data_IF_958706314162
#
_entry.id   IF_958706314162
#
_cell.length_a   1.000
_cell.length_b   1.000
_cell.length_c   1.000
_cell.angle_alpha   90.00
_cell.angle_beta   90.00
_cell.angle_gamma   90.00
#
_symmetry.space_group_name_H-M   'P 1'
#
loop_
_entity.id
_entity.type
_entity.pdbx_description
1 polymer ?
#
# COMPACT_ATOMS: atom_id res chain seq x y z
N UNK A 1 -63.09 -19.22 -9.37
CA UNK A 1 -61.89 -19.75 -8.97
C UNK A 1 -60.28 -19.51 -9.13
N UNK A 2 -60.54 -19.65 -10.86
CA UNK A 2 -59.10 -19.75 -11.85
C UNK A 2 -59.09 -17.97 -11.63
N UNK A 3 -59.61 -17.17 -12.24
CA UNK A 3 -59.16 -15.57 -11.62
C UNK A 3 -57.91 -15.31 -10.17
N UNK A 4 -57.82 -16.03 -9.34
CA UNK A 4 -57.69 -15.50 -8.24
C UNK A 4 -55.97 -16.22 -8.29
N UNK A 5 -56.15 -17.64 -8.79
CA UNK A 5 -54.20 -18.31 -9.41
C UNK A 5 -53.67 -17.58 -10.23
N UNK A 6 -54.48 -16.84 -10.95
CA UNK A 6 -53.56 -16.32 -12.38
C UNK A 6 -53.35 -14.93 -11.63
N UNK A 7 -53.98 -13.69 -10.55
CA UNK A 7 -53.52 -12.67 -10.29
C UNK A 7 -52.25 -13.01 -8.99
N UNK A 8 -52.27 -14.34 -8.80
CA UNK A 8 -51.26 -14.97 -7.43
C UNK A 8 -49.78 -15.47 -8.50
N UNK A 9 -50.15 -15.70 -9.50
CA UNK A 9 -49.28 -16.15 -11.00
C UNK A 9 -48.78 -14.69 -11.31
N UNK A 10 -49.60 -13.63 -11.57
CA UNK A 10 -48.75 -12.33 -12.42
C UNK A 10 -47.95 -12.03 -10.78
N UNK A 11 -48.34 -11.87 -9.47
CA UNK A 11 -47.93 -11.23 -8.51
C UNK A 11 -46.43 -11.95 -8.14
N UNK A 12 -46.27 -13.15 -7.86
CA UNK A 12 -45.21 -14.10 -7.90
C UNK A 12 -44.23 -13.61 -9.24
N UNK A 13 -44.93 -13.62 -10.61
CA UNK A 13 -43.58 -13.47 -11.36
C UNK A 13 -43.06 -11.55 -11.20
N UNK A 14 -44.11 -10.69 -11.14
CA UNK A 14 -43.84 -9.32 -10.61
C UNK A 14 -42.53 -9.05 -9.48
N UNK A 15 -42.66 -10.16 -8.49
CA UNK A 15 -41.68 -10.33 -7.35
C UNK A 15 -40.60 -10.84 -8.02
N UNK A 16 -40.78 -11.46 -8.46
CA UNK A 16 -39.14 -12.26 -9.09
C UNK A 16 -38.80 -11.37 -10.34
N UNK A 17 -39.56 -10.67 -11.10
CA UNK A 17 -39.01 -9.50 -11.87
C UNK A 17 -38.24 -8.28 -11.52
N UNK A 18 -38.81 -7.86 -10.11
CA UNK A 18 -38.70 -6.91 -9.61
C UNK A 18 -37.37 -7.27 -8.70
N UNK A 19 -36.90 -8.43 -7.94
CA UNK A 19 -35.90 -9.15 -6.99
C UNK A 19 -34.71 -8.83 -8.28
N UNK A 20 -34.77 -9.62 -9.64
CA UNK A 20 -33.69 -9.58 -11.15
C UNK A 20 -33.34 -8.37 -10.99
N UNK A 21 -33.84 -7.08 -11.02
CA UNK A 21 -33.32 -6.32 -11.49
C UNK A 21 -32.69 -5.23 -10.58
N UNK A 22 -32.75 -6.01 -8.88
CA UNK A 22 -31.87 -5.23 -7.91
C UNK A 22 -30.05 -6.03 -7.80
N UNK A 23 -30.32 -6.97 -8.83
CA UNK A 23 -28.62 -7.52 -8.85
C UNK A 23 -27.54 -7.54 -9.58
N UNK A 24 -27.96 -6.44 -11.06
CA UNK A 24 -27.15 -5.93 -11.65
C UNK A 24 -26.37 -4.87 -11.25
N UNK A 25 -25.15 -4.66 -11.32
CA UNK A 25 -24.07 -3.63 -10.66
C UNK A 25 -23.43 -3.68 -9.42
N UNK A 26 -22.43 -4.02 -9.17
CA UNK A 26 -21.34 -4.33 -8.39
C UNK A 26 -21.20 -2.72 -8.37
N UNK A 27 -21.52 -2.56 -7.08
CA UNK A 27 -20.99 -0.45 -7.74
C UNK A 27 -19.66 -0.30 -6.73
N UNK A 28 -19.44 0.59 -8.28
CA UNK A 28 -18.02 0.92 -8.04
C UNK A 28 -17.53 1.38 -6.84
N UNK A 29 -18.53 1.73 -6.37
CA UNK A 29 -17.80 1.87 -4.78
C UNK A 29 -17.70 1.30 -4.00
N UNK A 30 -18.10 -0.09 -4.38
CA UNK A 30 -17.58 -1.52 -3.13
C UNK A 30 -15.91 -1.75 -3.29
N UNK A 31 -15.79 -1.92 -4.89
CA UNK A 31 -14.65 -1.67 -5.53
C UNK A 31 -13.50 -0.78 -4.65
N UNK A 32 -13.90 0.63 -4.57
CA UNK A 32 -12.87 1.53 -3.95
C UNK A 32 -13.21 1.56 -2.75
N UNK A 33 -14.37 0.68 -1.73
CA UNK A 33 -13.94 0.28 -0.48
C UNK A 33 -13.39 -0.70 0.03
N UNK A 34 -13.47 -1.91 -1.05
CA UNK A 34 -12.13 -2.98 -0.90
C UNK A 34 -10.49 -2.40 -1.14
N UNK A 35 -10.10 -1.42 -2.14
CA UNK A 35 -9.34 -0.67 -1.91
C UNK A 35 -8.78 0.43 -0.73
N UNK A 36 -9.56 1.15 -0.84
CA UNK A 36 -8.96 1.67 0.79
C UNK A 36 -9.00 0.54 1.87
N UNK A 37 -9.50 -0.29 2.34
CA UNK A 37 -9.34 -0.90 3.26
C UNK A 37 -8.19 -2.30 3.17
N UNK A 38 -7.57 -2.64 1.62
CA UNK A 38 -6.74 -2.72 1.60
C UNK A 38 -4.90 -1.75 1.63
N UNK A 39 -5.39 -0.35 1.43
CA UNK A 39 -4.24 0.71 1.20
C UNK A 39 -4.20 1.08 2.78
N UNK A 40 -5.34 0.72 3.93
CA UNK A 40 -4.99 1.29 5.15
C UNK A 40 -4.25 0.17 5.67
N UNK A 41 -4.49 -1.47 5.60
CA UNK A 41 -3.24 -1.99 5.64
C UNK A 41 -1.86 -2.31 5.13
N UNK A 42 -2.03 -1.87 3.88
CA UNK A 42 -0.58 -1.68 3.19
C UNK A 42 0.33 -0.45 3.85
N UNK A 43 -0.33 0.66 4.14
CA UNK A 43 0.18 1.84 4.93
C UNK A 43 0.42 1.57 6.45
N UNK A 44 -0.65 0.77 6.80
CA UNK A 44 0.39 0.35 8.24
C UNK A 44 1.24 -0.58 8.71
N UNK A 45 1.86 -1.44 7.57
CA UNK A 45 2.76 -1.99 7.30
C UNK A 45 3.62 -1.04 7.13
N UNK A 46 3.86 -0.12 6.26
CA UNK A 46 4.85 0.99 6.14
C UNK A 46 5.64 1.73 7.71
N UNK A 47 4.24 2.06 8.18
CA UNK A 47 4.69 2.49 9.41
C UNK A 47 5.00 1.87 10.13
N UNK A 48 4.83 0.82 10.83
CA UNK A 48 5.76 -0.39 11.33
C UNK A 48 7.25 -0.53 10.91
N UNK A 49 7.58 -0.82 9.76
CA UNK A 49 8.06 -0.72 9.32
C UNK A 49 9.25 0.22 9.13
N UNK A 50 9.10 1.50 8.83
CA UNK A 50 9.12 2.50 9.04
C UNK A 50 9.98 3.26 10.75
N UNK A 51 9.06 2.53 11.50
CA UNK A 51 9.49 2.44 12.86
C UNK A 51 10.40 1.79 13.49
N UNK A 52 10.58 0.20 12.69
CA UNK A 52 12.07 -0.46 12.34
C UNK A 52 13.18 0.07 12.14
N UNK A 53 13.00 0.90 10.72
CA UNK A 53 13.80 1.24 10.18
C UNK A 53 14.51 2.74 10.62
N UNK A 54 13.76 3.63 11.89
CA UNK A 54 14.21 4.40 12.33
C UNK A 54 15.51 4.16 13.76
N UNK A 55 14.57 2.66 13.78
CA UNK A 55 16.26 1.85 14.73
C UNK A 55 17.07 1.79 13.95
N UNK A 56 17.12 1.18 13.18
CA UNK A 56 18.40 0.61 12.04
C UNK A 56 19.50 1.98 11.64
N UNK A 57 18.85 3.19 11.82
CA UNK A 57 18.98 4.65 10.65
C UNK A 57 20.61 4.71 10.77
N UNK A 58 21.29 4.40 12.04
CA UNK A 58 22.82 4.41 12.18
C UNK A 58 23.57 3.43 11.61
N UNK A 59 23.28 2.34 11.34
CA UNK A 59 23.42 1.43 10.77
C UNK A 59 23.54 1.61 9.12
N UNK A 60 22.28 2.22 8.69
CA UNK A 60 22.36 2.25 6.99
C UNK A 60 23.21 3.52 7.17
N UNK A 61 23.45 5.03 7.68
CA UNK A 61 24.25 6.25 7.66
C UNK A 61 25.65 5.45 7.56
N UNK A 62 26.22 4.14 8.45
CA UNK A 62 27.98 3.88 8.56
C UNK A 62 27.86 3.33 7.34
N UNK A 63 26.79 2.31 6.60
CA UNK A 63 26.84 2.02 5.57
C UNK A 63 26.93 2.99 4.39
N UNK A 64 26.26 4.19 4.12
CA UNK A 64 26.21 5.22 3.31
C UNK A 64 27.33 5.47 2.56
N UNK A 65 27.92 5.98 4.16
CA UNK A 65 29.23 6.82 4.51
C UNK A 65 30.61 6.41 3.99
N UNK A 66 30.83 4.92 4.29
CA UNK A 66 31.90 4.04 3.77
C UNK A 66 32.43 4.36 2.30
N UNK A 67 31.65 4.58 1.22
CA UNK A 67 32.17 4.96 0.18
C UNK A 67 33.06 6.40 0.00
N UNK A 68 32.44 7.35 0.56
CA UNK A 68 32.43 8.89 0.82
C UNK A 68 34.23 8.61 1.29
N UNK A 69 34.22 7.89 1.87
CA UNK A 69 35.72 8.16 3.14
C UNK A 69 36.53 7.86 2.16
N UNK A 70 36.40 6.93 0.63
CA UNK A 70 37.55 6.14 -0.01
C UNK A 70 37.65 7.01 -0.92
N UNK A 71 37.14 7.98 -1.38
CA UNK A 71 37.14 8.99 -2.48
C UNK A 71 37.79 10.61 -2.09
N UNK A 72 38.57 10.70 -0.95
CA UNK A 72 39.82 11.52 -1.16
C UNK A 72 38.87 12.73 -0.10
N UNK A 73 39.07 12.78 0.80
CA UNK A 73 39.88 13.99 1.34
C UNK A 73 40.65 13.57 2.85
N UNK A 74 41.69 13.67 2.57
CA UNK A 74 42.73 13.56 4.05
C UNK A 74 41.94 14.53 5.12
N UNK A 75 40.83 14.97 5.75
CA UNK A 75 40.67 15.52 6.61
C UNK A 75 39.92 14.35 7.61
N UNK A 76 40.46 13.27 8.05
CA UNK A 76 40.51 12.58 9.12
C UNK A 76 39.58 13.49 10.35
N UNK A 77 38.35 13.36 10.39
CA UNK A 77 37.54 14.01 11.59
C UNK A 77 37.56 13.01 12.50
N UNK A 78 38.50 13.90 13.78
CA UNK A 78 38.90 12.87 15.09
C UNK A 78 37.74 12.19 15.86
N UNK A 79 36.40 12.09 15.39
CA UNK A 79 35.02 11.66 15.77
C UNK A 79 34.25 10.60 15.15
N UNK A 80 35.58 9.67 14.35
CA UNK A 80 35.06 8.37 13.67
C UNK A 80 34.38 8.77 12.31
N UNK A 81 33.47 9.98 12.45
CA UNK A 81 33.00 10.01 11.13
C UNK A 81 33.24 10.86 9.78
N UNK A 82 32.74 9.70 8.72
CA UNK A 82 33.92 9.92 7.62
C UNK A 82 32.99 10.38 6.27
N UNK A 83 33.73 11.75 5.51
CA UNK A 83 32.79 13.03 5.18
C UNK A 83 32.33 14.18 5.65
N UNK A 84 32.37 15.13 5.60
CA UNK A 84 31.73 16.46 6.61
C UNK A 84 30.35 16.32 5.21
N UNK A 85 29.06 15.91 5.97
CA UNK A 85 27.62 15.90 5.67
C UNK A 85 27.91 17.04 5.98
N UNK A 86 27.48 18.01 4.61
CA UNK A 86 27.01 19.14 5.01
C UNK A 86 25.59 19.01 5.48
N UNK A 87 25.25 19.59 6.85
CA UNK A 87 23.56 19.42 6.41
C UNK A 87 23.25 20.45 6.76
N UNK A 88 22.16 21.31 5.64
CA UNK A 88 21.61 23.04 6.24
C UNK A 88 20.99 23.03 6.98
N UNK A 89 21.50 23.44 8.10
CA UNK A 89 20.26 24.42 9.31
C UNK A 89 20.68 23.81 10.12
N UNK A 90 20.06 24.08 11.77
CA UNK A 90 19.50 23.44 12.54
C UNK A 90 18.63 22.27 12.99
N UNK A 91 17.70 21.80 12.13
CA UNK A 91 17.11 20.68 11.47
C UNK A 91 17.48 19.55 10.50
N UNK A 92 18.66 20.19 10.13
CA UNK A 92 19.54 19.70 9.09
C UNK A 92 19.53 17.88 9.40
N UNK A 93 20.54 17.63 10.34
CA UNK A 93 20.56 16.11 11.08
C UNK A 93 19.09 15.76 11.54
N UNK A 94 18.38 16.35 11.75
CA UNK A 94 16.78 15.32 11.61
C UNK A 94 15.98 15.09 10.76
N UNK A 95 16.11 15.74 9.53
CA UNK A 95 15.48 15.60 8.25
C UNK A 95 15.98 14.37 7.67
N UNK A 96 17.26 14.42 7.81
CA UNK A 96 18.17 13.36 7.24
C UNK A 96 17.97 12.29 8.02
N UNK A 97 17.48 12.13 9.30
CA UNK A 97 17.18 10.95 9.70
C UNK A 97 15.73 10.34 10.00
N UNK A 98 14.76 11.81 9.30
CA UNK A 98 13.36 11.43 8.75
C UNK A 98 13.29 10.88 7.36
N UNK A 99 14.03 11.15 6.78
CA UNK A 99 14.40 11.23 5.16
C UNK A 99 14.74 9.31 5.57
N UNK A 100 15.80 8.98 5.84
CA UNK A 100 16.42 7.44 5.61
C UNK A 100 15.66 6.41 6.37
N UNK A 101 15.29 7.05 7.98
CA UNK A 101 14.19 6.25 8.24
C UNK A 101 13.12 5.79 7.59
N UNK A 102 12.15 6.32 6.67
CA UNK A 102 11.34 6.38 6.24
C UNK A 102 11.40 5.67 4.89
N UNK A 103 13.02 5.91 3.85
CA UNK A 103 13.17 4.99 2.66
C UNK A 103 13.46 3.44 3.02
N UNK A 104 14.30 3.20 4.24
CA UNK A 104 14.35 2.41 5.05
C UNK A 104 13.45 1.30 4.96
N UNK A 105 12.16 1.84 5.63
CA UNK A 105 11.44 1.58 6.02
C UNK A 105 10.87 1.72 5.21
N UNK A 106 10.25 1.59 3.68
CA UNK A 106 9.59 1.44 2.28
C UNK A 106 10.16 0.21 2.02
N UNK A 107 11.86 0.25 1.94
CA UNK A 107 12.25 -0.96 1.49
C UNK A 107 12.00 -2.08 1.86
N UNK A 108 11.89 -2.27 3.41
CA UNK A 108 11.76 -3.65 4.23
C UNK A 108 10.23 -3.70 4.51
N UNK A 109 9.43 -2.77 3.87
CA UNK A 109 7.70 -2.97 3.65
C UNK A 109 7.29 -3.27 2.32
N UNK A 110 8.78 -3.55 1.38
CA UNK A 110 8.12 -4.02 -0.34
C UNK A 110 7.61 -4.81 -0.03
N UNK A 111 7.95 -6.34 0.31
CA UNK A 111 7.21 -7.31 0.39
C UNK A 111 5.84 -7.25 0.36
N UNK A 112 5.63 -6.87 1.47
CA UNK A 112 4.14 -6.62 1.98
C UNK A 112 3.32 -5.25 0.96
N UNK A 113 4.23 -4.30 0.93
CA UNK A 113 3.04 -3.44 0.28
C UNK A 113 2.75 -3.65 -1.18
N UNK A 114 3.96 -4.45 -2.23
CA UNK A 114 4.23 -4.82 -3.24
C UNK A 114 2.75 -5.66 -3.73
N UNK A 115 2.53 -6.89 -2.72
CA UNK A 115 1.78 -7.54 -2.42
C UNK A 115 0.46 -7.18 -2.40
N UNK A 116 0.28 -6.50 -1.38
CA UNK A 116 -0.75 -5.91 -1.60
C UNK A 116 -1.54 -4.93 -2.61
N UNK A 117 -0.57 -4.35 -3.40
CA UNK A 117 -0.63 -3.55 -4.75
C UNK A 117 -1.35 -4.75 -5.44
N UNK A 118 0.05 -5.94 -6.09
CA UNK A 118 -0.47 -6.58 -7.40
C UNK A 118 -1.94 -7.47 -6.55
N UNK A 119 -2.09 -8.42 -5.40
CA UNK A 119 -3.73 -8.44 -5.05
C UNK A 119 -4.71 -7.82 -5.96
N UNK A 120 -4.72 -6.23 -6.10
CA UNK A 120 -5.56 -4.84 -6.09
C UNK A 120 -5.72 -5.30 -7.95
N UNK A 121 -4.19 -5.46 -8.90
CA UNK A 121 -4.63 -5.61 -10.23
C UNK A 121 -5.07 -7.12 -10.91
N UNK A 122 -4.34 -8.24 -10.11
CA UNK A 122 -4.79 -9.25 -10.70
C UNK A 122 -6.69 -9.53 -10.92
N UNK A 123 -6.91 -8.97 -9.86
CA UNK A 123 -8.75 -9.41 -10.35
C UNK A 123 -9.46 -8.65 -11.48
N UNK A 124 -9.02 -7.72 -12.10
CA UNK A 124 -9.41 -6.91 -13.27
C UNK A 124 -9.14 -7.99 -14.43
N UNK A 125 -8.69 -9.17 -14.26
CA UNK A 125 -8.33 -10.57 -15.68
C UNK A 125 -9.45 -11.55 -15.17
N UNK A 126 -9.29 -11.90 -14.07
CA UNK A 126 -10.30 -13.43 -13.89
C UNK A 126 -11.81 -13.16 -13.87
N UNK A 127 -12.08 -11.71 -14.45
CA UNK A 127 -13.81 -11.44 -14.73
C UNK A 127 -13.79 -12.34 -15.89
N UNK A 128 -13.84 -12.48 -17.53
CA UNK A 128 -13.46 -12.98 -18.24
C UNK A 128 -13.65 -14.61 -18.44
N UNK A 129 -13.37 -15.08 -17.21
CA UNK A 129 -13.44 -16.99 -17.30
C UNK A 129 -15.01 -17.55 -17.20
N UNK A 130 -15.99 -16.58 -16.08
CA UNK A 130 -16.84 -17.12 -15.55
C UNK A 130 -18.03 -16.90 -16.08
N UNK A 131 -18.54 -16.82 -17.48
CA UNK A 131 -19.67 -16.09 -18.15
C UNK A 131 -19.61 -17.64 -19.52
N UNK A 132 -18.45 -18.51 -18.99
CA UNK A 132 -18.97 -19.43 -20.23
C UNK A 132 -19.02 -21.12 -19.53
N UNK A 133 -19.46 -21.42 -18.32
CA UNK A 133 -20.29 -22.52 -17.97
C UNK A 133 -21.34 -22.32 -16.97
#
# INVERSE_FOLDING_TARGET
MILKRIKKQIQVLKSSFMSKQRGGKMPLLDHLREFRNRLMKSLLGIVLAAVVGWYFYQSIIRLLTLPFCDLGTNNVPSDGKCGDLYVNGILGPFNLQVKISLLAGVILAAPIWIYQIWSFITPALHRKEKELR
#
